data_IF_777030741710
#
_entry.id   IF_777030741710
#
_cell.length_a   1.000
_cell.length_b   1.000
_cell.length_c   1.000
_cell.angle_alpha   90.00
_cell.angle_beta   90.00
_cell.angle_gamma   90.00
#
_symmetry.space_group_name_H-M   'P 1'
#
loop_
_entity.id
_entity.type
_entity.pdbx_description
1 polymer ?
#
# COMPACT_ATOMS: atom_id res chain seq x y z
N UNK A 1 -12.58 -3.52 -8.61
CA UNK A 1 -12.86 -2.11 -7.57
C UNK A 1 -14.34 -1.61 -8.62
N UNK A 2 -15.34 -2.07 -8.01
CA UNK A 2 -16.60 -1.33 -9.06
C UNK A 2 -16.57 0.14 -8.83
N UNK A 3 -16.08 0.79 -7.65
CA UNK A 3 -15.79 2.36 -7.71
C UNK A 3 -14.72 2.95 -8.69
N UNK A 4 -13.38 2.48 -8.98
CA UNK A 4 -12.81 2.48 -9.26
C UNK A 4 -12.72 3.84 -9.85
N UNK A 5 -13.82 3.83 -11.04
CA UNK A 5 -14.00 4.76 -11.70
C UNK A 5 -14.25 6.35 -11.19
N UNK A 6 -14.67 6.22 -10.04
CA UNK A 6 -15.04 7.12 -9.59
C UNK A 6 -14.02 8.31 -8.99
N UNK A 7 -14.17 9.55 -9.45
CA UNK A 7 -13.06 10.34 -9.07
C UNK A 7 -11.78 10.09 -9.97
N UNK A 8 -11.34 9.17 -10.93
CA UNK A 8 -10.10 9.34 -11.57
C UNK A 8 -10.17 9.64 -12.49
N UNK A 9 -9.54 10.83 -12.50
CA UNK A 9 -9.16 12.09 -14.00
C UNK A 9 -10.15 12.93 -13.13
N UNK A 10 -10.78 12.88 -12.18
CA UNK A 10 -11.30 14.30 -12.08
C UNK A 10 -10.44 15.14 -10.84
N UNK A 11 -10.32 14.71 -9.90
CA UNK A 11 -9.06 15.42 -9.22
C UNK A 11 -8.00 14.34 -8.70
N UNK A 12 -6.56 14.35 -9.47
CA UNK A 12 -5.72 14.15 -9.28
C UNK A 12 -4.91 14.33 -8.34
N UNK A 13 -4.87 15.25 -7.48
CA UNK A 13 -4.59 16.03 -6.98
C UNK A 13 -5.40 16.22 -5.50
N UNK A 14 -5.33 15.95 -4.29
CA UNK A 14 -5.87 16.61 -3.64
C UNK A 14 -7.62 15.70 -3.21
N UNK A 15 -7.62 14.47 -3.61
CA UNK A 15 -8.58 13.62 -3.52
C UNK A 15 -8.49 12.71 -2.46
N UNK A 16 -9.03 13.08 -1.69
CA UNK A 16 -9.40 12.03 -0.32
C UNK A 16 -9.81 10.79 0.10
N UNK A 17 -9.90 9.96 0.49
CA UNK A 17 -10.43 9.01 1.05
C UNK A 17 -11.72 8.95 1.29
N UNK A 18 -11.79 10.35 2.41
CA UNK A 18 -13.59 10.49 3.15
C UNK A 18 -14.23 11.44 1.75
N UNK A 19 -13.47 12.17 0.83
CA UNK A 19 -14.12 12.78 -0.83
C UNK A 19 -14.68 11.54 -1.55
N UNK A 20 -13.62 10.55 -1.99
CA UNK A 20 -14.15 9.64 -2.59
C UNK A 20 -15.60 8.63 -1.84
N UNK A 21 -15.62 7.98 -0.54
CA UNK A 21 -16.61 7.86 -0.03
C UNK A 21 -18.21 8.65 0.01
N UNK A 22 -17.65 10.06 -0.04
CA UNK A 22 -19.34 10.72 -0.08
C UNK A 22 -19.78 10.57 -1.89
N UNK A 23 -18.71 10.85 -2.35
CA UNK A 23 -18.90 10.64 -3.91
C UNK A 23 -19.30 9.64 -3.94
N UNK A 24 -18.86 8.50 -4.03
CA UNK A 24 -19.35 6.86 -4.03
C UNK A 24 -20.51 6.78 -3.61
N UNK A 25 -21.16 6.89 -2.77
CA UNK A 25 -22.39 7.12 -1.64
C UNK A 25 -23.47 7.90 -2.12
N UNK A 26 -23.27 8.83 -2.84
CA UNK A 26 -24.12 10.04 -3.96
C UNK A 26 -24.93 9.41 -5.30
N UNK A 27 -23.73 8.79 -5.56
CA UNK A 27 -24.20 7.73 -6.77
C UNK A 27 -25.29 6.94 -6.93
N UNK A 28 -26.12 7.29 -7.98
CA UNK A 28 -27.57 7.13 -7.93
C UNK A 28 -27.80 5.37 -8.04
N UNK A 29 -28.71 4.51 -7.81
CA UNK A 29 -28.89 3.36 -7.56
C UNK A 29 -28.68 2.42 -8.83
N UNK A 30 -28.60 3.30 -10.25
CA UNK A 30 -28.28 2.74 -11.60
C UNK A 30 -27.29 2.79 -11.86
N UNK A 31 -26.01 3.55 -11.49
CA UNK A 31 -24.86 3.49 -11.65
C UNK A 31 -23.82 2.33 -12.02
N UNK A 32 -24.24 1.58 -11.15
CA UNK A 32 -23.73 0.30 -11.44
C UNK A 32 -24.23 -0.47 -12.85
N UNK A 33 -23.31 -1.08 -13.96
CA UNK A 33 -23.58 -1.47 -14.83
C UNK A 33 -24.46 -2.58 -14.91
N UNK A 34 -25.71 -2.53 -15.37
CA UNK A 34 -26.44 -4.27 -15.33
C UNK A 34 -25.93 -4.89 -15.47
N UNK A 35 -25.15 -5.32 -16.95
CA UNK A 35 -24.34 -6.54 -17.16
C UNK A 35 -23.87 -6.89 -15.75
N UNK A 36 -23.00 -5.95 -14.84
CA UNK A 36 -22.21 -6.16 -14.13
C UNK A 36 -22.91 -6.51 -12.60
N UNK A 37 -24.40 -5.64 -12.76
CA UNK A 37 -24.70 -5.90 -11.46
C UNK A 37 -25.73 -7.81 -11.26
N UNK A 38 -25.93 -7.93 -12.83
CA UNK A 38 -26.41 -9.51 -13.16
C UNK A 38 -25.27 -10.44 -12.74
N UNK A 39 -24.01 -10.11 -13.10
CA UNK A 39 -23.12 -11.31 -12.72
C UNK A 39 -22.58 -11.69 -11.16
N UNK A 40 -22.68 -10.11 -10.32
CA UNK A 40 -22.51 -9.91 -8.76
C UNK A 40 -24.13 -10.67 -8.62
N UNK A 41 -25.18 -10.68 -9.22
CA UNK A 41 -26.71 -11.08 -8.46
C UNK A 41 -26.58 -13.02 -8.68
N UNK A 42 -25.85 -13.51 -9.85
CA UNK A 42 -25.55 -14.50 -10.29
C UNK A 42 -24.47 -15.39 -8.59
N UNK A 43 -23.84 -14.34 -8.37
CA UNK A 43 -22.62 -14.79 -7.29
C UNK A 43 -23.18 -15.74 -6.12
N UNK A 44 -22.81 -16.81 -5.56
CA UNK A 44 -22.77 -17.66 -4.52
C UNK A 44 -22.63 -16.41 -3.26
N UNK A 45 -21.56 -16.00 -3.44
CA UNK A 45 -20.75 -14.78 -2.64
C UNK A 45 -19.78 -13.64 -3.43
N UNK A 46 -19.63 -12.46 -3.07
CA UNK A 46 -18.78 -11.25 -2.93
C UNK A 46 -18.40 -10.43 -2.13
N UNK A 47 -17.26 -11.25 -2.46
CA UNK A 47 -16.05 -10.62 -0.80
C UNK A 47 -15.74 -8.99 -1.28
N UNK A 48 -16.04 -8.27 -0.88
CA UNK A 48 -15.45 -6.54 -1.32
C UNK A 48 -14.17 -6.08 -0.25
N UNK A 49 -12.87 -5.92 -1.02
CA UNK A 49 -11.67 -5.98 -0.40
C UNK A 49 -11.50 -4.43 0.60
N UNK A 50 -12.54 -4.06 0.85
CA UNK A 50 -12.89 -2.68 1.54
C UNK A 50 -14.84 -2.60 1.83
N UNK A 51 -14.71 -1.70 2.79
CA UNK A 51 -16.38 -1.72 3.17
C UNK A 51 -16.95 -0.66 2.26
N UNK A 52 -16.04 0.54 1.50
CA UNK A 52 -16.80 1.47 0.87
C UNK A 52 -17.41 0.46 -0.37
N UNK A 53 -16.45 -0.18 -0.70
CA UNK A 53 -17.04 -1.15 -2.00
C UNK A 53 -18.25 -1.80 -1.90
N UNK A 54 -18.13 -2.16 -0.56
CA UNK A 54 -19.61 -3.05 -0.03
C UNK A 54 -20.74 -2.61 0.11
N UNK A 55 -20.40 -1.07 0.38
CA UNK A 55 -21.46 -0.41 0.89
C UNK A 55 -22.14 0.64 -0.18
N UNK A 56 -21.22 0.57 -1.37
CA UNK A 56 -21.66 1.23 -2.63
C UNK A 56 -22.24 0.02 -3.42
N UNK A 57 -22.01 -1.39 -3.35
CA UNK A 57 -22.93 -2.41 -4.13
C UNK A 57 -24.07 -2.56 -3.30
N UNK A 58 -24.30 -2.34 -2.08
CA UNK A 58 -25.37 -2.78 -1.03
C UNK A 58 -26.57 -1.39 -1.63
N UNK A 59 -25.64 -0.64 -1.70
CA UNK A 59 -26.83 0.39 -2.20
C UNK A 59 -26.92 0.34 -3.61
N UNK A 60 -26.38 0.14 -4.60
CA UNK A 60 -26.74 -0.61 -5.82
C UNK A 60 -28.01 -1.46 -5.82
N UNK A 61 -28.66 -2.38 -4.70
CA UNK A 61 -29.07 -3.19 -4.80
C UNK A 61 -28.74 -4.41 -5.42
N UNK A 62 -27.64 -5.03 -5.30
CA UNK A 62 -27.13 -6.37 -5.41
C UNK A 62 -26.97 -6.89 -4.59
N UNK A 63 -27.52 -8.57 -5.20
CA UNK A 63 -28.66 -9.23 -4.38
C UNK A 63 -27.66 -10.69 -3.70
N UNK A 64 -26.31 -10.63 -4.37
CA UNK A 64 -25.90 -11.30 -3.98
C UNK A 64 -25.98 -12.06 -2.38
N UNK A 65 -26.14 -13.68 -2.00
CA UNK A 65 -26.54 -13.74 -1.07
C UNK A 65 -25.50 -13.55 0.60
N UNK A 66 -23.96 -13.55 -0.43
CA UNK A 66 -23.01 -13.29 0.78
C UNK A 66 -22.52 -12.24 0.01
N UNK A 67 -22.31 -10.98 0.92
CA UNK A 67 -22.17 -9.89 0.30
C UNK A 67 -21.30 -9.02 1.52
N UNK A 68 -20.07 -9.33 1.03
CA UNK A 68 -19.50 -8.79 2.79
C UNK A 68 -18.06 -8.21 2.60
N UNK A 69 -17.03 -7.73 3.60
CA UNK A 69 -15.74 -7.66 3.69
C UNK A 69 -14.90 -8.84 3.77
N UNK A 70 -14.22 -8.39 2.70
CA UNK A 70 -12.96 -9.55 3.22
C UNK A 70 -11.59 -8.67 2.48
N UNK A 71 -10.09 -9.23 3.55
CA UNK A 71 -9.25 -8.22 3.25
C UNK A 71 -8.12 -9.27 2.20
N UNK A 72 -7.49 -8.22 1.78
CA UNK A 72 -6.30 -8.90 0.10
C UNK A 72 -6.00 -9.65 0.92
N UNK A 73 -6.01 -10.76 0.09
CA UNK A 73 -5.52 -12.36 -0.08
C UNK A 73 -3.88 -11.97 0.58
N UNK A 74 -3.23 -11.14 -0.37
CA UNK A 74 -1.79 -10.98 -0.08
C UNK A 74 -1.80 -10.72 1.52
N UNK A 75 -2.94 -10.35 2.55
CA UNK A 75 -2.97 -10.41 3.95
C UNK A 75 -2.46 -12.07 4.55
N UNK A 76 -2.80 -12.77 3.85
CA UNK A 76 -2.41 -14.32 4.38
C UNK A 76 -1.23 -15.38 3.27
N UNK A 77 -0.37 -14.45 2.63
CA UNK A 77 0.58 -14.65 1.64
C UNK A 77 1.65 -15.37 2.81
N UNK A 78 2.25 -16.63 2.83
CA UNK A 78 3.04 -16.63 3.62
C UNK A 78 4.45 -17.32 2.86
N UNK A 79 4.45 -16.56 1.40
CA UNK A 79 5.60 -16.75 0.69
C UNK A 79 6.78 -15.92 1.13
N UNK A 80 8.40 -16.63 1.27
CA UNK A 80 9.02 -15.85 2.13
C UNK A 80 10.33 -17.42 1.80
N UNK A 81 11.75 -16.32 1.26
CA UNK A 81 12.95 -17.22 0.87
C UNK A 81 13.63 -15.86 2.04
N UNK A 82 14.10 -17.26 3.47
CA UNK A 82 14.81 -16.12 4.61
C UNK A 82 15.75 -16.42 4.20
N UNK A 83 16.62 -17.56 3.60
CA UNK A 83 17.75 -17.90 3.21
C UNK A 83 18.75 -16.63 2.50
N UNK A 84 18.02 -16.24 1.73
CA UNK A 84 18.46 -15.23 0.20
C UNK A 84 17.83 -13.75 1.05
N UNK A 85 17.12 -13.31 1.81
CA UNK A 85 16.58 -12.53 2.75
C UNK A 85 17.75 -11.87 3.87
N UNK A 86 18.27 -13.14 4.45
CA UNK A 86 19.42 -13.22 5.59
C UNK A 86 20.63 -12.63 5.09
N UNK A 87 20.92 -12.93 3.80
CA UNK A 87 22.21 -13.30 3.20
C UNK A 87 22.25 -11.71 2.12
N UNK A 88 21.35 -11.32 2.00
CA UNK A 88 20.88 -10.04 1.27
C UNK A 88 21.68 -8.66 2.63
N UNK A 89 21.24 -9.25 3.43
CA UNK A 89 21.17 -8.10 5.03
C UNK A 89 22.46 -8.09 5.25
N UNK A 90 23.18 -9.37 5.31
CA UNK A 90 24.75 -9.60 6.39
C UNK A 90 25.63 -8.89 4.77
N UNK A 91 25.29 -9.18 3.79
CA UNK A 91 26.32 -8.20 2.71
C UNK A 91 26.32 -6.58 3.12
N UNK A 92 25.01 -6.57 3.24
CA UNK A 92 25.09 -4.92 4.02
C UNK A 92 24.54 -4.16 4.51
N UNK A 93 25.53 -5.13 6.16
CA UNK A 93 25.56 -4.86 7.34
C UNK A 93 24.07 -4.21 7.82
N UNK A 94 22.96 -4.83 7.44
CA UNK A 94 21.49 -4.08 7.74
C UNK A 94 21.22 -5.60 9.06
N UNK A 95 21.11 -4.57 10.65
CA UNK A 95 20.51 -5.35 11.66
C UNK A 95 19.12 -5.08 11.37
N UNK A 96 18.39 -7.04 11.52
CA UNK A 96 17.05 -6.53 12.12
C UNK A 96 16.72 -5.90 13.46
N UNK A 97 15.51 -5.55 12.63
CA UNK A 97 15.20 -4.44 13.84
C UNK A 97 15.82 -2.92 13.80
N UNK A 98 16.92 -2.57 13.29
CA UNK A 98 17.24 -1.53 13.07
C UNK A 98 17.76 -1.07 11.61
N UNK A 99 16.54 -1.04 10.76
CA UNK A 99 16.21 -0.20 9.29
C UNK A 99 15.30 -0.20 9.08
N UNK A 100 14.89 0.46 7.96
CA UNK A 100 13.28 0.85 7.91
C UNK A 100 12.97 0.31 6.40
N UNK A 101 12.33 -0.14 5.81
CA UNK A 101 12.01 -0.17 3.70
C UNK A 101 11.01 1.06 3.88
N UNK A 102 11.65 1.72 2.87
CA UNK A 102 10.74 3.00 1.70
C UNK A 102 10.62 2.74 0.60
N UNK A 103 9.63 2.36 -0.22
CA UNK A 103 8.70 2.03 -1.36
C UNK A 103 8.33 3.77 -1.77
N UNK A 104 8.82 4.16 -2.83
CA UNK A 104 8.48 4.81 -3.69
C UNK A 104 6.71 4.86 -4.68
N UNK A 105 6.38 5.81 -5.32
CA UNK A 105 5.77 5.59 -6.09
C UNK A 105 4.95 6.89 -6.93
N UNK A 106 4.77 6.65 -8.30
CA UNK A 106 4.55 7.86 -9.17
C UNK A 106 2.52 7.38 -9.25
N UNK A 107 2.03 8.68 -8.80
CA UNK A 107 0.85 8.26 -9.09
C UNK A 107 0.16 7.71 -9.93
N UNK A 108 0.90 8.03 -11.21
CA UNK A 108 0.26 7.39 -12.51
C UNK A 108 1.53 6.15 -12.83
N UNK A 109 0.90 4.57 -12.37
CA UNK A 109 1.97 3.56 -13.35
C UNK A 109 2.24 3.73 -14.24
N UNK A 110 3.72 4.22 -14.80
CA UNK A 110 3.63 4.09 -16.40
C UNK A 110 3.78 2.74 -17.04
N UNK A 111 2.40 2.31 -16.89
CA UNK A 111 2.42 0.89 -17.53
C UNK A 111 2.86 0.43 -19.48
N UNK A 112 2.75 1.52 -19.91
CA UNK A 112 3.73 1.54 -21.32
C UNK A 112 5.27 1.13 -21.39
N UNK A 113 5.91 2.15 -20.47
CA UNK A 113 6.92 1.60 -19.84
C UNK A 113 7.34 0.31 -19.39
N UNK A 114 6.48 -0.59 -19.17
CA UNK A 114 6.67 -1.57 -18.04
C UNK A 114 6.49 -2.73 -19.38
N UNK A 115 5.22 -2.67 -19.81
CA UNK A 115 4.67 -3.42 -21.07
C UNK A 115 5.77 -3.07 -21.98
N UNK A 116 6.49 -2.27 -22.54
CA UNK A 116 7.03 -1.88 -24.37
C UNK A 116 5.92 -1.58 -24.97
N UNK A 117 5.30 -1.20 -24.33
CA UNK A 117 4.24 -0.77 -25.52
C UNK A 117 4.06 0.73 -25.74
N UNK A 118 3.43 1.04 -27.44
CA UNK A 118 3.62 2.40 -27.52
C UNK A 118 2.81 3.43 -26.87
N UNK A 119 3.74 4.48 -26.52
CA UNK A 119 3.15 5.47 -25.74
C UNK A 119 1.78 6.51 -26.34
N UNK A 120 0.79 6.52 -25.55
CA UNK A 120 -0.33 6.90 -26.19
C UNK A 120 -0.66 8.14 -25.41
N UNK A 121 -1.79 9.23 -25.87
CA UNK A 121 -2.00 10.84 -25.49
C UNK A 121 -2.30 10.50 -23.94
N UNK A 122 -3.05 9.59 -23.33
CA UNK A 122 -3.29 9.23 -21.71
C UNK A 122 -2.45 9.30 -21.80
N UNK A 123 -1.42 8.78 -21.58
CA UNK A 123 -0.30 8.43 -21.29
C UNK A 123 0.84 9.91 -20.98
N UNK A 124 0.73 11.05 -21.95
CA UNK A 124 1.13 11.83 -22.04
C UNK A 124 0.54 12.50 -20.55
N UNK A 125 -0.99 12.68 -20.60
CA UNK A 125 -1.55 13.40 -19.26
C UNK A 125 -1.21 12.86 -18.34
N UNK A 126 -1.37 11.60 -18.04
CA UNK A 126 -0.44 10.79 -16.79
C UNK A 126 1.03 11.45 -16.57
N UNK A 127 1.74 11.35 -17.56
CA UNK A 127 3.01 11.62 -17.37
C UNK A 127 3.23 12.96 -17.03
N UNK A 128 2.39 13.99 -17.18
CA UNK A 128 2.63 15.47 -16.93
C UNK A 128 1.87 15.56 -15.05
N UNK A 129 1.13 14.51 -14.88
CA UNK A 129 0.72 14.67 -13.57
C UNK A 129 1.54 14.19 -13.00
N UNK A 130 2.56 13.30 -13.06
CA UNK A 130 3.57 12.82 -12.30
C UNK A 130 4.22 13.79 -12.04
N UNK A 131 4.99 14.13 -13.46
CA UNK A 131 6.13 15.05 -13.46
C UNK A 131 6.08 16.74 -12.37
N UNK A 132 5.05 16.85 -12.08
CA UNK A 132 4.50 17.77 -11.51
C UNK A 132 4.11 17.66 -9.82
N UNK A 133 3.86 16.04 -9.62
CA UNK A 133 3.76 15.47 -8.13
C UNK A 133 4.51 14.89 -7.60
N UNK A 134 6.00 14.27 -7.81
CA UNK A 134 6.59 13.37 -8.11
C UNK A 134 7.80 14.23 -7.12
N UNK A 135 8.10 15.55 -7.05
CA UNK A 135 8.89 15.92 -6.20
C UNK A 135 8.27 16.24 -4.86
N UNK A 136 6.99 17.06 -5.02
CA UNK A 136 5.97 17.06 -3.59
C UNK A 136 5.75 15.79 -2.80
N UNK A 137 5.17 14.75 -3.22
CA UNK A 137 5.16 13.58 -2.88
C UNK A 137 6.14 13.02 -1.97
N UNK A 138 7.60 12.72 -2.63
CA UNK A 138 8.58 12.25 -2.41
C UNK A 138 9.38 13.13 -0.96
N UNK A 139 9.04 14.79 -1.25
CA UNK A 139 10.41 15.55 -0.49
C UNK A 139 9.97 15.39 1.18
N UNK A 140 7.92 14.74 1.33
CA UNK A 140 7.72 14.60 2.66
C UNK A 140 8.97 13.38 3.20
N UNK A 141 8.45 12.38 2.39
CA UNK A 141 9.19 10.66 2.58
C UNK A 141 10.82 11.10 3.13
N UNK A 142 11.64 11.87 2.09
CA UNK A 142 12.66 12.42 2.17
C UNK A 142 13.02 13.05 3.83
N UNK A 143 12.24 14.07 4.06
CA UNK A 143 12.19 14.59 5.63
C UNK A 143 11.72 13.95 6.69
N UNK A 144 11.17 13.10 6.35
CA UNK A 144 11.46 11.75 7.27
C UNK A 144 12.38 10.71 7.52
N UNK A 145 13.06 9.96 6.31
CA UNK A 145 14.34 9.63 6.19
C UNK A 145 15.63 10.72 6.92
N UNK A 146 15.57 11.62 6.71
CA UNK A 146 16.51 12.56 7.41
C UNK A 146 16.65 12.43 8.47
N UNK A 147 14.90 12.45 9.12
CA UNK A 147 14.83 12.89 10.40
C UNK A 147 15.33 11.14 11.34
N UNK A 148 14.95 10.35 10.73
CA UNK A 148 14.97 9.00 11.20
C UNK A 148 16.70 8.91 11.22
N UNK A 149 17.36 8.71 10.24
CA UNK A 149 18.44 8.80 10.01
C UNK A 149 19.49 10.00 11.44
N UNK A 150 18.86 10.89 11.46
CA UNK A 150 19.74 11.82 12.54
C UNK A 150 19.37 11.69 13.93
N UNK A 151 17.99 11.19 14.16
CA UNK A 151 17.56 10.39 15.49
C UNK A 151 18.24 9.73 15.71
N UNK A 152 18.32 8.46 15.12
CA UNK A 152 18.89 6.68 15.08
C UNK A 152 20.16 6.04 14.57
N UNK A 153 20.40 7.06 13.81
CA UNK A 153 22.02 6.51 12.96
C UNK A 153 21.79 5.46 12.58
N UNK A 154 20.49 4.92 12.44
CA UNK A 154 20.10 3.67 11.80
C UNK A 154 19.83 3.69 10.08
N UNK A 155 19.96 2.34 9.33
CA UNK A 155 19.42 2.39 8.14
C UNK A 155 18.75 2.22 7.46
N UNK A 156 18.53 2.58 6.18
CA UNK A 156 17.21 2.87 5.40
C UNK A 156 17.48 2.15 4.35
N UNK A 157 16.52 1.18 3.64
CA UNK A 157 16.48 0.50 2.68
C UNK A 157 15.28 1.30 1.45
N UNK A 158 16.29 1.80 0.58
CA UNK A 158 14.90 2.08 -0.60
C UNK A 158 14.68 1.14 -1.71
N UNK A 159 13.64 0.90 -1.39
CA UNK A 159 13.69 -0.45 -2.80
C UNK A 159 12.28 -0.80 -3.85
N UNK A 160 11.34 -1.71 -4.12
CA UNK A 160 10.79 -0.96 -5.23
C UNK A 160 9.47 -2.35 -5.46
N UNK A 161 8.32 -2.37 -5.75
CA UNK A 161 7.53 -2.99 -5.69
C UNK A 161 7.20 -3.53 -7.12
N UNK A 162 7.62 -2.45 -7.82
CA UNK A 162 7.38 -2.55 -9.25
C UNK A 162 8.54 -2.27 -10.10
N UNK A 163 9.01 -2.87 -11.34
CA UNK A 163 10.48 -2.88 -12.14
C UNK A 163 10.66 -0.93 -12.10
N UNK A 164 10.04 -0.58 -12.43
CA UNK A 164 10.30 1.46 -12.86
C UNK A 164 10.27 1.69 -11.67
N UNK A 165 10.79 1.33 -10.53
CA UNK A 165 10.58 2.54 -8.94
C UNK A 165 12.14 2.00 -8.88
N UNK A 166 12.87 0.94 -9.48
CA UNK A 166 14.50 0.81 -8.99
C UNK A 166 15.03 1.97 -8.78
N UNK A 167 15.10 2.55 -10.43
CA UNK A 167 15.72 3.67 -10.91
C UNK A 167 15.42 4.87 -9.83
N UNK A 168 13.79 5.04 -10.29
CA UNK A 168 12.76 6.25 -9.88
C UNK A 168 13.45 6.29 -7.85
N UNK A 169 13.29 5.01 -7.52
CA UNK A 169 14.07 5.28 -5.78
C UNK A 169 15.00 5.76 -5.98
N UNK A 170 16.21 5.71 -6.51
CA UNK A 170 17.76 6.22 -6.59
C UNK A 170 17.40 8.01 -7.09
N UNK A 171 16.64 8.10 -7.63
CA UNK A 171 16.40 9.61 -8.57
C UNK A 171 15.65 10.43 -7.13
N UNK A 172 14.71 9.96 -6.72
CA UNK A 172 13.95 10.66 -5.96
C UNK A 172 13.70 10.81 -4.50
N UNK A 173 14.57 9.53 -3.78
CA UNK A 173 14.61 9.43 -2.48
C UNK A 173 16.15 9.17 -1.66
N UNK A 174 17.05 8.99 -3.12
CA UNK A 174 18.69 8.78 -2.48
C UNK A 174 18.80 9.76 -2.86
N UNK A 175 19.73 10.53 -4.68
CA UNK A 175 20.04 11.18 -4.74
C UNK A 175 19.83 12.48 -4.14
N UNK A 176 18.88 13.35 -3.91
CA UNK A 176 18.28 14.19 -2.92
C UNK A 176 18.88 14.47 -2.09
N UNK A 177 18.96 13.50 -0.87
CA UNK A 177 19.73 13.67 0.35
C UNK A 177 20.71 14.32 0.48
N UNK A 178 20.82 14.76 1.70
CA UNK A 178 22.50 15.59 2.31
C UNK A 178 23.05 14.08 2.51
N UNK A 179 24.65 14.63 2.17
CA UNK A 179 25.62 13.44 1.91
C UNK A 179 25.28 12.64 3.14
N UNK A 180 25.33 13.42 4.87
CA UNK A 180 25.55 12.22 5.56
C UNK A 180 24.50 11.26 6.35
N UNK A 181 23.07 11.89 5.37
CA UNK A 181 22.27 10.95 5.87
C UNK A 181 22.00 9.76 4.53
N UNK A 182 22.61 10.33 3.19
CA UNK A 182 22.93 9.21 2.14
C UNK A 182 24.00 7.71 2.38
N UNK A 183 25.09 8.23 3.08
CA UNK A 183 25.93 7.17 3.88
C UNK A 183 24.78 6.05 4.45
N UNK A 184 23.77 6.48 4.93
CA UNK A 184 22.90 5.31 5.93
C UNK A 184 21.98 4.91 4.84
N UNK A 185 22.01 5.10 3.83
CA UNK A 185 20.79 4.63 2.77
C UNK A 185 21.39 3.73 1.93
N UNK A 186 20.53 2.35 1.77
CA UNK A 186 20.78 1.05 0.60
C UNK A 186 20.24 1.40 0.03
N UNK A 187 20.45 1.66 -1.26
CA UNK A 187 19.30 1.43 -2.34
C UNK A 187 19.32 0.21 -3.11
N UNK A 188 18.41 -0.56 -3.50
CA UNK A 188 18.43 -1.73 -3.57
C UNK A 188 18.57 -1.53 -5.10
N UNK A 189 19.41 -1.54 -6.04
CA UNK A 189 19.36 -1.66 -7.74
C UNK A 189 19.02 -2.76 -8.37
N UNK A 190 18.49 -3.63 -7.40
CA UNK A 190 17.73 -4.80 -8.49
C UNK A 190 16.27 -4.88 -8.17
N UNK A 191 15.35 -5.48 -8.91
CA UNK A 191 13.91 -5.96 -8.30
C UNK A 191 14.05 -7.06 -7.83
N UNK A 192 13.36 -7.08 -7.32
CA UNK A 192 12.98 -8.84 -6.18
C UNK A 192 11.86 -9.66 -5.80
N UNK A 193 12.08 -10.12 -5.85
CA UNK A 193 10.23 -11.08 -5.83
C UNK A 193 9.57 -11.21 -4.57
N UNK A 194 8.11 -11.41 -4.36
CA UNK A 194 7.92 -11.14 -3.27
C UNK A 194 7.99 -11.78 -1.84
N UNK A 195 8.72 -13.03 -1.82
CA UNK A 195 9.63 -14.18 -0.75
C UNK A 195 10.23 -13.61 -0.55
N UNK A 196 11.61 -12.73 -1.01
CA UNK A 196 12.37 -12.02 -0.52
C UNK A 196 12.21 -10.82 0.33
N UNK A 197 11.09 -10.20 -0.68
CA UNK A 197 10.87 -8.82 -0.13
C UNK A 197 10.23 -9.19 1.32
N UNK A 198 9.28 -9.99 1.38
CA UNK A 198 8.52 -10.97 2.85
C UNK A 198 9.52 -10.87 3.69
N UNK A 199 10.97 -11.87 3.38
CA UNK A 199 11.84 -12.06 4.03
C UNK A 199 12.99 -10.91 4.60
N UNK A 200 12.81 -9.98 4.50
CA UNK A 200 13.45 -8.59 4.52
C UNK A 200 12.35 -7.89 5.37
N UNK A 201 11.57 -7.39 4.83
CA UNK A 201 10.48 -7.02 5.77
C UNK A 201 10.00 -7.73 6.80
N UNK A 202 10.13 -8.70 6.96
CA UNK A 202 9.93 -9.16 8.38
C UNK A 202 10.84 -8.98 9.07
N UNK A 203 12.46 -8.73 9.03
CA UNK A 203 13.18 -8.00 9.55
C UNK A 203 13.40 -6.54 9.93
N UNK A 204 12.77 -5.88 9.07
CA UNK A 204 12.12 -4.11 9.52
C UNK A 204 11.91 -3.53 10.53
N UNK A 205 12.32 -2.59 10.99
CA UNK A 205 11.58 -2.00 11.87
C UNK A 205 10.30 -1.29 12.09
N UNK A 206 10.30 -1.05 10.16
CA UNK A 206 8.71 -0.45 9.79
C UNK A 206 9.07 -0.37 7.96
N UNK A 207 7.91 -1.01 7.41
CA UNK A 207 7.95 -0.46 5.95
C UNK A 207 7.14 0.55 5.46
N UNK A 208 7.53 1.58 5.20
CA UNK A 208 6.77 2.81 4.59
C UNK A 208 6.73 3.05 3.15
N UNK A 209 5.39 2.89 2.29
CA UNK A 209 5.43 2.88 0.96
C UNK A 209 4.19 3.59 0.63
N UNK A 210 4.67 4.15 -0.71
CA UNK A 210 3.33 4.86 -1.22
C UNK A 210 2.59 3.74 -1.96
N UNK A 211 3.04 2.71 -2.24
CA UNK A 211 2.43 1.16 -3.26
C UNK A 211 1.36 0.80 -1.71
N UNK A 212 0.23 0.12 -1.99
CA UNK A 212 -0.45 -0.75 -1.21
C UNK A 212 0.20 -2.16 -0.97
N UNK A 213 0.74 -2.38 -1.58
CA UNK A 213 1.21 -4.26 -1.24
C UNK A 213 1.77 -4.21 -0.40
N UNK A 214 3.64 -3.65 -1.03
CA UNK A 214 3.92 -3.84 0.39
C UNK A 214 3.96 -4.10 1.49
N UNK A 215 3.19 -2.50 1.87
CA UNK A 215 3.22 -3.07 3.49
C UNK A 215 2.13 -3.92 4.00
N UNK A 216 1.23 -4.61 3.29
CA UNK A 216 -0.13 -5.79 3.59
C UNK A 216 1.39 -6.86 3.68
N UNK A 217 2.12 -7.06 2.39
CA UNK A 217 3.09 -8.19 3.08
C UNK A 217 3.87 -7.77 4.36
N UNK A 218 3.73 -6.72 4.43
CA UNK A 218 5.23 -6.42 5.85
C UNK A 218 4.30 -6.53 7.05
N UNK A 219 3.54 -6.40 7.20
CA UNK A 219 1.62 -6.57 7.80
C UNK A 219 1.38 -8.02 8.12
N UNK A 220 1.52 -8.63 6.94
CA UNK A 220 1.71 -10.19 7.66
C UNK A 220 2.84 -10.94 8.18
N UNK A 221 3.81 -10.43 7.71
CA UNK A 221 4.90 -10.90 8.98
C UNK A 221 4.72 -9.73 10.15
N UNK A 222 4.21 -9.23 10.93
CA UNK A 222 3.81 -8.79 12.08
C UNK A 222 4.98 -7.53 12.08
N UNK A 223 4.96 -6.84 10.90
CA UNK A 223 6.10 -6.02 10.60
C UNK A 223 5.03 -4.48 10.26
N UNK A 224 5.25 -3.21 11.64
CA UNK A 224 4.67 -2.34 11.13
C UNK A 224 5.03 -1.08 10.25
N UNK A 225 3.99 -0.63 9.86
CA UNK A 225 3.56 -0.49 8.28
C UNK A 225 3.16 1.38 7.74
N UNK A 226 3.40 1.66 6.93
CA UNK A 226 2.51 2.84 6.58
C UNK A 226 2.23 3.02 4.93
N UNK A 227 1.21 3.17 4.99
CA UNK A 227 0.56 3.05 3.50
C UNK A 227 0.17 4.44 4.14
N UNK A 228 1.03 5.43 2.46
CA UNK A 228 0.99 7.18 2.20
C UNK A 228 -0.10 6.68 0.57
N UNK A 229 -1.31 7.01 1.10
CA UNK A 229 -2.23 6.67 -0.52
C UNK A 229 -2.16 8.13 -1.01
N UNK A 230 -1.84 7.34 -2.67
CA UNK A 230 -2.47 8.94 -3.47
C UNK A 230 -3.85 8.88 -3.98
N UNK A 231 -4.19 10.09 -4.22
CA UNK A 231 -5.77 10.21 -5.01
C UNK A 231 -5.93 8.94 -6.09
N UNK A 232 -5.09 8.98 -6.55
CA UNK A 232 -5.41 7.96 -7.75
C UNK A 232 -5.00 6.30 -7.53
N UNK A 233 -5.17 5.70 -5.82
CA UNK A 233 -5.44 4.96 -5.42
C UNK A 233 -7.08 4.80 -5.05
N UNK A 234 -7.81 5.34 -5.70
CA UNK A 234 -8.55 4.97 -4.79
C UNK A 234 -9.13 4.66 -4.40
N UNK A 235 -10.23 3.02 -3.46
CA UNK A 235 -10.73 3.29 -1.82
C UNK A 235 -9.71 2.29 -1.51
N UNK A 236 -8.46 2.04 -1.97
CA UNK A 236 -7.62 1.23 -1.40
C UNK A 236 -7.09 1.36 0.01
N UNK A 237 -7.04 2.63 0.50
CA UNK A 237 -6.84 3.19 1.69
C UNK A 237 -8.00 2.57 2.69
N UNK A 238 -9.44 2.26 2.50
CA UNK A 238 -10.29 2.35 3.24
C UNK A 238 -10.31 0.61 3.59
N UNK A 239 -9.94 -0.07 3.10
CA UNK A 239 -9.22 -1.12 3.70
C UNK A 239 -8.20 -1.02 5.32
N UNK A 240 -7.08 -0.17 5.10
CA UNK A 240 -5.95 0.19 6.07
C UNK A 240 -7.11 0.51 7.46
N UNK A 241 -8.26 0.95 7.18
CA UNK A 241 -9.09 1.44 8.30
C UNK A 241 -9.85 0.10 8.32
N UNK A 242 -10.48 -0.36 7.97
CA UNK A 242 -11.30 -1.63 8.17
C UNK A 242 -10.66 -2.72 8.78
N UNK A 243 -9.30 -2.71 8.56
CA UNK A 243 -8.48 -4.15 9.41
C UNK A 243 -8.24 -3.42 10.72
N UNK A 244 -8.05 -1.94 10.72
CA UNK A 244 -7.59 -1.23 11.83
C UNK A 244 -6.63 -0.79 11.86
N UNK A 245 -6.15 -0.53 11.12
CA UNK A 245 -4.53 0.03 10.89
C UNK A 245 -4.62 1.38 10.56
N UNK A 246 -5.47 1.89 11.21
CA UNK A 246 -5.78 3.58 10.53
C UNK A 246 -5.11 4.34 10.99
N UNK A 247 -3.91 4.02 12.16
CA UNK A 247 -2.81 5.03 12.67
C UNK A 247 -1.85 4.61 11.76
N UNK A 248 -1.54 4.25 10.70
CA UNK A 248 -0.62 3.79 9.94
C UNK A 248 -0.75 4.18 8.37
N UNK A 249 -1.92 4.33 8.00
CA UNK A 249 -2.39 5.00 6.95
C UNK A 249 -2.61 6.51 6.61
N UNK A 250 -1.71 7.05 5.57
CA UNK A 250 -1.67 8.78 5.95
C UNK A 250 -2.46 8.90 3.78
N UNK A 251 -2.47 10.43 4.35
CA UNK A 251 -2.99 10.78 2.41
C UNK A 251 -1.66 11.89 2.25
N UNK A 252 -1.63 11.71 0.38
CA UNK A 252 -0.59 12.00 0.58
C UNK A 252 -0.32 13.30 0.59
N UNK A 253 -1.82 14.24 0.06
CA UNK A 253 -2.11 15.35 0.23
C UNK A 253 -2.22 16.16 1.27
N UNK A 254 -2.95 15.29 2.15
CA UNK A 254 -2.85 16.00 3.90
C UNK A 254 -1.75 15.77 4.86
N UNK A 255 -0.68 14.80 4.61
CA UNK A 255 0.36 14.24 5.44
C UNK A 255 1.41 15.37 4.69
N UNK A 256 2.54 16.16 6.02
CA UNK A 256 3.89 16.12 5.91
C UNK A 256 4.94 15.30 6.08
N UNK A 257 5.86 15.63 6.25
CA UNK A 257 7.48 14.96 6.55
C UNK A 257 7.24 14.89 8.43
N UNK A 258 7.42 16.04 8.77
CA UNK A 258 7.17 15.80 10.12
C UNK A 258 6.10 15.03 11.00
N UNK A 259 4.57 14.84 10.35
CA UNK A 259 3.91 14.16 11.07
C UNK A 259 4.01 12.59 10.28
N UNK A 260 4.95 12.36 9.47
CA UNK A 260 5.23 10.66 9.19
C UNK A 260 6.55 10.53 10.02
N UNK A 261 7.08 11.58 10.44
CA UNK A 261 8.11 11.88 11.54
C UNK A 261 7.80 11.34 12.84
N UNK A 262 6.86 11.90 13.06
CA UNK A 262 6.29 11.58 14.76
C UNK A 262 5.55 10.13 14.85
N UNK A 263 4.85 9.81 13.74
CA UNK A 263 4.16 8.62 14.03
C UNK A 263 5.58 7.54 13.73
N UNK A 264 6.46 7.66 12.92
CA UNK A 264 7.40 6.48 12.93
C UNK A 264 8.30 6.69 14.45
N UNK A 265 8.58 8.07 14.68
CA UNK A 265 9.18 8.02 15.94
C UNK A 265 8.78 7.23 16.91
N UNK A 266 7.09 6.87 17.49
CA UNK A 266 6.63 6.27 18.37
C UNK A 266 6.97 4.75 18.05
N UNK A 267 7.16 4.49 16.76
CA UNK A 267 7.73 2.96 16.37
C UNK A 267 9.41 2.45 16.73
N UNK A 268 9.89 3.80 16.50
CA UNK A 268 11.07 3.63 17.17
C UNK A 268 11.25 3.71 18.36
N UNK A 269 10.70 4.19 19.44
CA UNK A 269 10.32 4.27 20.69
C UNK A 269 9.95 3.26 21.39
N UNK A 270 8.59 2.35 20.81
CA UNK A 270 8.27 1.21 21.14
C UNK A 270 8.39 -0.04 19.80
N UNK A 271 9.12 -0.55 19.99
CA UNK A 271 9.22 -1.45 18.66
C UNK A 271 8.23 -2.72 19.23
N UNK A 272 8.31 -2.86 20.54
CA UNK A 272 7.69 -4.28 20.60
C UNK A 272 5.79 -3.84 20.74
N UNK A 273 5.40 -2.59 21.62
CA UNK A 273 4.23 -2.38 21.25
C UNK A 273 3.51 -2.37 19.58
N UNK A 274 4.41 -1.56 18.84
CA UNK A 274 3.85 -1.69 17.38
C UNK A 274 3.83 -2.51 16.64
N UNK A 275 4.91 -3.99 16.98
CA UNK A 275 4.59 -5.06 16.34
C UNK A 275 3.42 -6.09 17.01
N UNK A 276 3.55 -5.74 18.36
CA UNK A 276 2.09 -5.80 19.16
C UNK A 276 0.45 -5.49 18.60
N UNK A 277 0.63 -4.34 18.19
CA UNK A 277 -0.66 -3.64 17.14
C UNK A 277 -0.45 -4.12 16.23
N UNK A 278 0.51 -4.76 15.44
CA UNK A 278 0.75 -5.13 13.59
C UNK A 278 -0.16 -6.45 14.17
N UNK A 279 0.34 -7.45 15.22
CA UNK A 279 -0.24 -8.84 15.37
C UNK A 279 -1.77 -8.87 15.60
N UNK A 280 -1.90 -7.81 15.94
CA UNK A 280 -3.81 -7.49 16.43
C UNK A 280 -4.48 -7.27 15.49
N UNK A 281 -4.28 -6.34 14.48
CA UNK A 281 -4.30 -5.91 13.45
C UNK A 281 -4.40 -7.47 12.44
N UNK A 282 -4.07 -8.73 12.28
CA UNK A 282 -3.66 -9.59 12.02
C UNK A 282 -4.07 -10.62 12.50
N UNK A 283 -4.32 -10.70 13.43
CA UNK A 283 -5.96 -11.61 14.10
C UNK A 283 -7.04 -11.16 13.84
N UNK A 284 -7.25 -9.82 13.92
CA UNK A 284 -8.62 -9.46 13.06
C UNK A 284 -8.83 -9.72 11.57
N UNK A 285 -7.78 -9.89 10.90
CA UNK A 285 -7.53 -10.05 9.38
C UNK A 285 -8.23 -11.84 9.46
N UNK A 286 -8.03 -12.83 10.35
CA UNK A 286 -8.07 -13.51 9.81
C UNK A 286 -9.04 -14.34 10.28
N UNK A 287 -9.70 -13.70 10.87
CA UNK A 287 -11.13 -13.92 11.59
C UNK A 287 -11.78 -13.62 9.90
N UNK A 288 -11.56 -12.89 9.07
CA UNK A 288 -12.63 -12.49 7.91
C UNK A 288 -11.71 -13.86 6.98
N UNK A 289 -10.64 -13.62 6.73
CA UNK A 289 -10.23 -14.96 6.10
C UNK A 289 -10.84 -16.43 5.78
N UNK A 290 -10.89 -16.48 7.42
CA UNK A 290 -12.13 -17.73 7.97
C UNK A 290 -13.26 -17.80 6.96
N UNK A 291 -13.79 -16.35 7.16
CA UNK A 291 -15.40 -16.27 6.91
C UNK A 291 -15.13 -16.24 5.36
N UNK A 292 -14.44 -16.11 4.51
CA UNK A 292 -14.16 -16.19 3.49
C UNK A 292 -14.29 -17.63 2.88
N UNK A 293 -13.15 -18.58 3.48
CA UNK A 293 -13.17 -19.72 2.96
C UNK A 293 -14.10 -20.42 3.38
N UNK A 294 -14.69 -20.17 4.75
CA UNK A 294 -16.26 -20.49 4.93
C UNK A 294 -17.29 -20.43 3.57
N UNK A 295 -17.58 -19.44 3.13
CA UNK A 295 -18.18 -19.07 2.10
C UNK A 295 -18.09 -19.99 0.83
N UNK A 296 -17.06 -19.99 0.80
CA UNK A 296 -16.58 -20.83 -0.62
C UNK A 296 -16.72 -22.35 -0.66
N UNK A 297 -16.48 -23.20 1.04
CA UNK A 297 -17.12 -24.13 1.30
C UNK A 297 -18.22 -24.73 1.11
N UNK A 298 -19.77 -23.27 2.10
CA UNK A 298 -21.06 -23.62 1.29
C UNK A 298 -21.18 -23.84 -0.10
N UNK A 299 -20.67 -22.43 -0.65
CA UNK A 299 -20.75 -22.78 -2.19
C UNK A 299 -20.32 -23.83 -3.09
N UNK A 300 -19.57 -24.73 -2.53
CA UNK A 300 -19.47 -26.03 -3.24
C UNK A 300 -19.97 -27.35 -2.18
N UNK A 301 -20.69 -26.85 -1.47
CA UNK A 301 -21.48 -28.08 -0.69
C UNK A 301 -20.52 -28.99 0.02
N UNK A 302 -19.27 -28.71 0.77
CA UNK A 302 -18.41 -29.07 1.39
C UNK A 302 -18.53 -29.07 2.54
#
# INVERSE_FOLDING_TARGET
DPISGVGQGRDPEGGTLAGLRERALQLPPTHLAPDLRYIMDQAAFFFCRDTLSRDYLRKQGVKTPVLEFGPDAQLGMPLRDDARGLAWLQERALEPGKFICVIPRLRYTPYYRIRNTPRTKDDDIKDAINDRTTERDHAKVRAMIESYVRTTGQKVVVCAEMTYQVEMGRDVLVNPLPAEVKRHVVWRDTYWLPDEAASIYAKAQCVISLECHSPLIALHQGTPTFYIRQPTDTCKGQMYRDIGAHDWFFEVDETDGPQLWSRLETIVKDPAAARAKARAVMAGVEIHQRRMVEAVREACGA
#
